data_IF_395358043394
#
_entry.id   IF_395358043394
#
_cell.length_a   1.000
_cell.length_b   1.000
_cell.length_c   1.000
_cell.angle_alpha   90.00
_cell.angle_beta   90.00
_cell.angle_gamma   90.00
#
_symmetry.space_group_name_H-M   'P 1'
#
loop_
_entity.id
_entity.type
_entity.pdbx_description
1 polymer ?
#
# COMPACT_ATOMS: atom_id res chain seq x y z
N UNK A 1 -9.56 -10.72 -17.17
CA UNK A 1 -9.28 -9.16 -16.80
C UNK A 1 -10.81 -8.32 -16.59
N UNK A 2 -10.43 -7.78 -16.07
CA UNK A 2 -12.02 -6.68 -15.36
C UNK A 2 -11.75 -5.38 -15.58
N UNK A 3 -10.59 -4.58 -16.27
CA UNK A 3 -9.90 -3.60 -16.31
C UNK A 3 -10.92 -2.95 -16.93
N UNK A 4 -11.50 -1.55 -16.30
CA UNK A 4 -12.57 -0.39 -16.57
C UNK A 4 -13.95 -0.94 -16.32
N UNK A 5 -14.26 -2.13 -16.04
CA UNK A 5 -15.34 -3.11 -15.60
C UNK A 5 -16.19 -2.42 -15.28
N UNK A 6 -17.80 -1.78 -15.86
CA UNK A 6 -19.11 -1.34 -14.74
C UNK A 6 -19.69 -2.92 -14.09
N UNK A 7 -19.13 -2.78 -13.09
CA UNK A 7 -19.32 -3.73 -12.05
C UNK A 7 -20.86 -3.32 -10.99
N UNK A 8 -20.84 -2.57 -11.35
CA UNK A 8 -21.66 -1.50 -10.48
C UNK A 8 -23.23 -2.51 -9.89
N UNK A 9 -23.52 -2.56 -8.58
CA UNK A 9 -24.60 -3.23 -7.98
C UNK A 9 -24.22 -4.66 -7.94
N UNK A 10 -23.33 -5.18 -8.50
CA UNK A 10 -22.74 -7.01 -9.23
C UNK A 10 -22.47 -7.96 -7.96
N UNK A 11 -23.55 -8.51 -7.60
CA UNK A 11 -22.99 -9.95 -6.80
C UNK A 11 -22.15 -10.51 -7.03
N UNK A 12 -21.14 -10.43 -6.24
CA UNK A 12 -19.51 -11.27 -6.41
C UNK A 12 -19.13 -11.65 -4.81
N UNK A 13 -20.78 -11.68 -4.14
CA UNK A 13 -20.85 -13.34 -2.75
C UNK A 13 -20.14 -13.85 -3.13
N UNK A 14 -18.54 -14.50 -2.49
CA UNK A 14 -17.66 -16.00 -2.72
C UNK A 14 -17.09 -15.74 -4.25
N UNK A 15 -17.27 -14.69 -4.76
CA UNK A 15 -16.14 -14.94 -6.09
C UNK A 15 -14.80 -14.88 -6.07
N UNK A 16 -14.30 -15.92 -6.75
CA UNK A 16 -13.09 -16.07 -6.88
C UNK A 16 -12.28 -15.04 -7.92
N UNK A 17 -11.93 -14.02 -7.49
CA UNK A 17 -11.26 -12.59 -7.56
C UNK A 17 -10.06 -12.45 -7.94
N UNK A 18 -8.75 -13.88 -7.42
CA UNK A 18 -7.25 -13.93 -7.07
C UNK A 18 -6.96 -13.33 -8.05
N UNK A 19 -5.79 -12.41 -8.14
CA UNK A 19 -4.59 -11.96 -9.04
C UNK A 19 -5.93 -11.24 -10.77
N UNK A 20 -7.29 -10.99 -9.92
CA UNK A 20 -7.75 -10.23 -10.88
C UNK A 20 -7.23 -8.54 -11.44
N UNK A 21 -7.12 -8.79 -12.59
CA UNK A 21 -6.96 -7.02 -12.65
C UNK A 21 -8.18 -6.57 -12.48
N UNK A 22 -8.89 -5.32 -11.91
CA UNK A 22 -10.39 -4.52 -11.91
C UNK A 22 -9.34 -2.95 -11.56
N UNK A 23 -8.25 -2.94 -12.35
CA UNK A 23 -8.22 -1.05 -12.62
C UNK A 23 -9.23 -0.64 -13.17
N UNK A 24 -9.32 0.61 -12.26
CA UNK A 24 -10.70 1.28 -12.83
C UNK A 24 -11.53 0.83 -12.65
N UNK A 25 -11.93 -0.20 -12.49
CA UNK A 25 -13.59 -0.98 -12.29
C UNK A 25 -14.59 -0.44 -11.22
N UNK A 26 -15.76 0.01 -11.70
CA UNK A 26 -16.59 0.60 -11.23
C UNK A 26 -17.24 -0.63 -10.37
N UNK A 27 -17.25 -0.62 -8.71
CA UNK A 27 -17.53 -1.81 -8.39
C UNK A 27 -18.61 -1.00 -6.80
N UNK A 28 -19.38 0.21 -7.59
CA UNK A 28 -19.86 0.82 -6.25
C UNK A 28 -21.11 0.00 -6.16
N UNK A 29 -21.51 -0.25 -5.45
CA UNK A 29 -22.65 -0.91 -4.36
C UNK A 29 -23.02 -2.36 -4.65
N UNK A 30 -21.62 -2.93 -5.23
CA UNK A 30 -21.09 -4.29 -5.43
C UNK A 30 -21.40 -5.24 -4.16
N UNK A 31 -22.11 -6.46 -3.76
CA UNK A 31 -21.87 -7.57 -3.31
C UNK A 31 -20.61 -8.36 -3.28
N UNK A 32 -19.20 -7.45 -2.34
CA UNK A 32 -18.62 -8.63 -2.31
C UNK A 32 -17.86 -9.44 -1.51
N UNK A 33 -19.29 -9.81 -0.30
CA UNK A 33 -18.72 -10.61 1.00
C UNK A 33 -18.53 -11.71 0.37
N UNK A 34 -17.44 -12.29 1.19
CA UNK A 34 -16.86 -14.13 0.92
C UNK A 34 -16.21 -13.84 -0.06
N UNK A 35 -15.92 -12.94 -0.98
CA UNK A 35 -14.93 -12.85 -2.01
C UNK A 35 -13.48 -12.93 -1.71
N UNK A 36 -13.05 -13.49 -2.61
CA UNK A 36 -11.45 -13.83 -2.51
C UNK A 36 -10.95 -13.04 -3.31
N UNK A 37 -9.89 -11.64 -3.18
CA UNK A 37 -9.71 -10.50 -3.90
C UNK A 37 -7.90 -10.99 -4.13
N UNK A 38 -7.56 -11.69 -3.42
CA UNK A 38 -5.98 -11.94 -3.02
C UNK A 38 -5.28 -11.40 -4.36
N UNK A 39 -4.54 -10.60 -4.32
CA UNK A 39 -3.71 -10.41 -5.25
C UNK A 39 -4.05 -9.61 -6.73
N UNK A 40 -5.31 -9.03 -6.30
CA UNK A 40 -5.88 -8.43 -7.29
C UNK A 40 -6.04 -6.87 -7.53
N UNK A 41 -5.84 -6.39 -8.53
CA UNK A 41 -5.06 -4.56 -9.15
C UNK A 41 -6.30 -3.98 -9.00
N UNK A 42 -6.83 -3.82 -8.05
CA UNK A 42 -7.98 -2.08 -7.69
C UNK A 42 -7.50 -1.22 -7.95
N UNK A 43 -6.50 -0.62 -8.19
CA UNK A 43 -6.08 0.71 -9.02
C UNK A 43 -6.92 1.34 -9.37
N UNK A 44 -7.10 2.53 -9.11
CA UNK A 44 -8.23 3.46 -9.50
C UNK A 44 -9.58 2.81 -9.51
N UNK A 45 -9.92 1.79 -9.19
CA UNK A 45 -11.28 0.97 -8.94
C UNK A 45 -12.58 2.01 -7.97
N UNK A 46 -13.38 2.21 -8.10
CA UNK A 46 -14.29 2.49 -7.28
C UNK A 46 -14.93 1.93 -6.52
N UNK A 47 -15.15 1.64 -5.06
CA UNK A 47 -15.81 0.81 -4.50
C UNK A 47 -16.90 1.31 -3.12
N UNK A 48 -17.29 2.41 -3.51
CA UNK A 48 -18.19 3.25 -2.96
C UNK A 48 -19.50 2.34 -2.40
N UNK A 49 -19.53 2.40 -1.61
CA UNK A 49 -20.70 1.67 -0.91
C UNK A 49 -20.63 -0.14 -1.11
N UNK A 50 -19.51 -0.51 -1.56
CA UNK A 50 -19.59 -1.83 -1.71
C UNK A 50 -19.88 -2.60 -0.48
N UNK A 51 -20.08 -3.89 -0.62
CA UNK A 51 -20.68 -4.26 0.90
C UNK A 51 -19.45 -5.61 0.92
N UNK A 52 -18.65 -5.97 1.63
CA UNK A 52 -17.76 -6.62 2.44
C UNK A 52 -17.59 -7.31 3.76
N UNK A 53 -17.10 -7.85 3.96
CA UNK A 53 -16.89 -8.81 5.25
C UNK A 53 -15.35 -8.63 5.90
N UNK A 54 -15.76 -9.67 7.41
CA UNK A 54 -14.32 -10.59 7.72
C UNK A 54 -13.64 -11.31 6.44
N UNK A 55 -14.65 -12.44 6.12
CA UNK A 55 -14.76 -13.54 5.05
C UNK A 55 -13.94 -13.00 3.43
N UNK A 56 -14.02 -11.36 3.70
CA UNK A 56 -13.47 -11.04 2.10
C UNK A 56 -12.07 -10.94 2.35
N UNK A 57 -11.52 -11.64 1.39
CA UNK A 57 -10.25 -12.11 1.57
C UNK A 57 -9.34 -10.80 1.60
N UNK A 58 -8.32 -10.58 1.81
CA UNK A 58 -7.23 -9.15 2.23
C UNK A 58 -8.50 -8.17 2.98
N UNK A 59 -9.38 -8.25 3.71
CA UNK A 59 -9.84 -7.80 5.05
C UNK A 59 -8.92 -7.34 5.69
N UNK A 60 -8.22 -8.23 6.51
CA UNK A 60 -7.20 -7.51 7.43
C UNK A 60 -6.13 -6.79 6.56
N UNK A 61 -4.99 -5.72 6.86
CA UNK A 61 -4.15 -4.88 6.83
C UNK A 61 -2.93 -6.10 6.30
N UNK A 62 -2.28 -5.88 5.34
CA UNK A 62 -1.05 -6.80 5.08
C UNK A 62 0.14 -6.37 5.64
N UNK A 63 -0.08 -5.16 6.95
CA UNK A 63 0.99 -4.58 7.86
C UNK A 63 0.33 -4.86 9.30
N UNK A 64 1.21 -4.76 10.39
CA UNK A 64 0.82 -4.92 11.69
C UNK A 64 0.02 -3.24 12.33
N UNK A 65 -1.72 -3.75 12.81
CA UNK A 65 -2.33 -2.75 12.67
C UNK A 65 -2.45 -1.75 13.85
N UNK A 66 -1.25 -1.93 14.89
CA UNK A 66 -1.01 -1.66 16.21
C UNK A 66 0.71 -1.79 15.84
N UNK A 67 1.13 -0.86 16.83
CA UNK A 67 2.39 -0.92 17.78
C UNK A 67 3.11 -0.23 16.49
N UNK A 68 4.63 0.41 17.03
CA UNK A 68 5.50 0.62 15.74
C UNK A 68 6.21 -0.55 14.97
N UNK A 69 6.62 -0.25 13.79
CA UNK A 69 7.25 -1.57 13.28
C UNK A 69 8.16 -0.74 11.74
N UNK A 70 9.13 -1.51 11.51
CA UNK A 70 10.18 -1.42 10.28
C UNK A 70 9.37 -1.37 8.97
N UNK A 71 9.05 -0.76 8.20
CA UNK A 71 9.06 -1.32 6.48
C UNK A 71 9.88 -0.63 5.71
N UNK A 72 9.67 -1.39 4.49
CA UNK A 72 10.83 -0.49 3.57
C UNK A 72 10.58 -0.19 1.81
N UNK A 73 11.36 0.87 2.05
CA UNK A 73 11.08 1.84 0.50
C UNK A 73 12.24 1.72 -0.13
N UNK A 74 11.91 1.43 -1.49
CA UNK A 74 12.91 1.24 -2.85
C UNK A 74 12.23 3.28 -3.18
N UNK A 75 14.12 3.53 -3.29
CA UNK A 75 13.73 5.29 -3.56
C UNK A 75 15.50 5.46 -4.36
N UNK A 76 15.02 5.94 -5.60
CA UNK A 76 16.22 6.16 -6.57
C UNK A 76 17.50 5.03 -6.55
N UNK A 77 17.09 3.69 -6.43
CA UNK A 77 17.99 2.98 -6.50
C UNK A 77 18.79 2.18 -5.39
N UNK A 78 17.88 2.84 -4.25
CA UNK A 78 18.47 2.58 -2.45
C UNK A 78 17.33 1.79 -1.67
N UNK A 79 17.64 1.30 -0.56
CA UNK A 79 16.68 1.40 -0.05
C UNK A 79 16.43 2.13 1.59
N UNK A 80 15.42 2.81 1.32
CA UNK A 80 14.94 3.52 2.68
C UNK A 80 14.34 2.33 4.22
N UNK A 81 14.94 2.53 4.92
CA UNK A 81 14.59 1.27 6.27
C UNK A 81 13.23 2.86 7.00
N UNK A 82 12.39 2.17 7.22
CA UNK A 82 11.55 3.15 7.89
C UNK A 82 10.96 2.57 9.18
N UNK A 83 10.80 3.46 10.32
CA UNK A 83 10.00 3.02 11.14
C UNK A 83 8.93 3.92 11.48
N UNK A 84 7.49 2.87 10.98
CA UNK A 84 6.41 3.21 10.99
C UNK A 84 5.54 3.51 12.48
N UNK A 85 5.91 4.89 12.90
CA UNK A 85 5.36 4.68 14.32
C UNK A 85 3.61 4.18 14.57
N UNK A 86 3.77 4.44 16.17
CA UNK A 86 2.41 3.87 16.55
C UNK A 86 1.70 4.42 16.20
N UNK A 87 1.37 5.77 16.02
CA UNK A 87 0.45 6.66 15.40
C UNK A 87 -0.04 6.92 14.21
N UNK A 88 0.59 6.37 13.45
CA UNK A 88 0.69 6.53 12.18
C UNK A 88 -0.69 5.94 11.53
N UNK A 89 -1.25 6.55 10.92
CA UNK A 89 -2.44 5.76 10.01
C UNK A 89 -1.80 4.93 8.93
N UNK A 90 -2.65 3.89 9.10
CA UNK A 90 -1.94 2.49 8.04
C UNK A 90 -3.02 2.74 6.88
N UNK A 91 -2.37 1.91 5.77
CA UNK A 91 -3.76 1.33 4.80
C UNK A 91 -2.93 -0.28 4.32
N UNK A 92 -3.26 -1.13 3.67
CA UNK A 92 -3.40 -2.01 2.45
C UNK A 92 -4.54 -2.52 1.85
N UNK A 93 -4.64 -2.86 0.59
CA UNK A 93 -5.72 -3.57 0.44
C UNK A 93 -5.35 -4.82 -0.03
N UNK A 94 -5.17 -5.07 -1.68
CA UNK A 94 -5.30 -6.31 -1.98
C UNK A 94 -3.88 -7.21 -2.45
N UNK A 95 -2.52 -6.47 -2.43
CA UNK A 95 -1.36 -6.15 -2.19
C UNK A 95 -0.75 -6.74 -0.84
N UNK A 96 0.95 -6.94 -1.45
CA UNK A 96 1.82 -6.60 0.07
C UNK A 96 2.18 -5.76 0.35
N UNK A 97 2.02 -4.36 -0.79
CA UNK A 97 2.12 -3.15 -0.69
C UNK A 97 1.71 -2.12 -0.07
N UNK A 98 2.10 -1.56 1.50
CA UNK A 98 1.26 -0.68 2.33
C UNK A 98 1.42 0.66 1.94
N UNK A 99 0.64 1.46 2.74
CA UNK A 99 0.95 2.91 3.04
C UNK A 99 0.94 3.22 4.47
N UNK A 100 1.48 4.24 4.85
CA UNK A 100 1.06 5.05 5.90
C UNK A 100 1.61 6.98 6.25
N UNK A 101 0.86 6.89 6.84
CA UNK A 101 0.70 8.81 6.89
C UNK A 101 2.12 9.34 7.47
N UNK A 102 2.94 8.45 8.17
CA UNK A 102 4.19 9.13 8.98
C UNK A 102 4.75 8.13 8.96
N UNK A 103 6.66 8.34 8.71
CA UNK A 103 7.79 7.38 9.41
C UNK A 103 9.17 8.18 10.04
N UNK A 104 9.62 7.34 10.24
CA UNK A 104 11.10 8.09 10.93
C UNK A 104 11.89 7.16 9.92
N UNK A 105 12.91 7.82 9.25
CA UNK A 105 13.87 7.37 8.28
C UNK A 105 15.05 6.61 9.19
N UNK A 106 15.21 5.57 9.06
CA UNK A 106 16.12 4.71 9.82
C UNK A 106 17.75 4.45 9.33
N UNK A 107 17.38 4.09 8.32
CA UNK A 107 18.83 4.42 7.79
C UNK A 107 18.47 4.25 6.04
N UNK A 108 19.20 3.94 4.84
CA UNK A 108 19.44 4.20 3.52
C UNK A 108 20.32 3.23 3.40
N UNK A 109 20.35 1.77 2.29
CA UNK A 109 20.89 1.35 2.20
C UNK A 109 21.40 0.84 0.47
N UNK A 110 22.53 0.27 0.59
CA UNK A 110 22.04 -0.37 -1.42
C UNK A 110 21.41 -1.22 -1.29
N UNK A 111 21.05 -1.95 -2.76
CA UNK A 111 20.08 -2.80 -3.01
C UNK A 111 21.26 -4.40 -2.53
N UNK A 112 22.06 -4.56 -2.82
CA UNK A 112 22.60 -5.61 -1.94
C UNK A 112 22.58 -5.74 -0.06
N UNK A 113 21.99 -4.43 0.26
CA UNK A 113 22.26 -4.52 1.89
C UNK A 113 23.30 -3.75 2.45
N UNK A 114 24.19 -3.25 1.78
CA UNK A 114 25.70 -2.48 2.28
C UNK A 114 25.28 -1.25 2.68
N UNK A 115 25.71 -0.36 3.58
CA UNK A 115 25.73 0.63 3.90
C UNK A 115 25.53 1.86 2.60
N UNK A 116 25.23 3.06 2.20
CA UNK A 116 24.49 3.93 1.80
C UNK A 116 25.80 5.10 2.18
N UNK A 117 26.34 5.93 1.74
CA UNK A 117 27.25 7.31 1.96
C UNK A 117 25.85 7.97 1.67
N UNK A 118 24.71 8.40 1.51
CA UNK A 118 23.98 9.09 0.92
C UNK A 118 23.08 8.62 1.93
N UNK A 119 22.75 10.42 2.03
CA UNK A 119 22.31 10.67 3.91
C UNK A 119 20.46 10.72 3.63
N UNK A 120 20.85 10.80 2.38
CA UNK A 120 19.45 11.53 2.10
C UNK A 120 18.78 11.39 1.07
N UNK A 121 17.67 10.91 0.04
CA UNK A 121 17.23 10.37 -0.93
C UNK A 121 15.52 11.21 -1.46
N UNK A 122 15.33 11.66 -2.45
CA UNK A 122 14.28 12.01 -2.94
C UNK A 122 13.35 11.05 -3.45
N UNK A 123 11.86 10.73 -2.82
CA UNK A 123 10.80 9.81 -3.47
C UNK A 123 11.07 10.04 -4.76
N UNK A 124 10.94 8.48 -5.46
CA UNK A 124 10.64 8.42 -7.10
C UNK A 124 9.49 9.25 -7.54
N UNK A 125 8.40 9.50 -6.98
CA UNK A 125 7.16 9.91 -7.36
C UNK A 125 6.90 11.69 -7.39
N UNK A 126 7.57 11.99 -6.36
CA UNK A 126 7.75 13.31 -5.45
C UNK A 126 9.44 13.89 -5.33
N UNK A 127 9.63 14.82 -6.20
CA UNK A 127 11.43 14.49 -6.07
C UNK A 127 11.24 16.30 -5.00
N UNK A 128 10.40 16.76 -3.97
CA UNK A 128 10.39 17.29 -3.33
C UNK A 128 9.97 16.54 -1.65
N UNK A 129 9.74 15.54 -1.79
CA UNK A 129 9.66 14.57 -0.94
C UNK A 129 11.00 13.76 -0.54
N UNK A 130 11.43 13.98 0.86
CA UNK A 130 13.40 13.43 0.75
C UNK A 130 13.05 12.80 2.34
N UNK A 131 13.18 11.97 1.85
CA UNK A 131 13.98 10.76 3.15
C UNK A 131 15.46 10.85 3.37
N UNK A 132 15.37 11.89 4.79
CA UNK A 132 16.59 11.46 5.65
C UNK A 132 17.26 10.78 6.58
N UNK A 133 17.87 10.23 6.93
CA UNK A 133 18.28 9.61 7.91
C UNK A 133 18.38 10.60 9.09
N UNK A 134 17.40 9.67 10.23
CA UNK A 134 17.01 9.85 11.60
C UNK A 134 15.74 11.20 11.77
N UNK A 135 15.21 11.94 10.18
CA UNK A 135 14.07 12.35 10.01
C UNK A 135 13.03 11.96 9.95
N UNK A 136 11.91 12.64 10.79
CA UNK A 136 10.25 11.83 10.33
C UNK A 136 10.14 12.57 8.95
N UNK A 137 9.53 12.05 8.40
CA UNK A 137 8.13 12.03 7.20
C UNK A 137 6.92 12.09 7.16
N UNK A 138 6.33 13.29 6.77
CA UNK A 138 4.76 12.96 7.12
C UNK A 138 3.95 13.18 5.87
N UNK A 139 2.78 12.96 5.74
CA UNK A 139 2.02 12.74 4.34
C UNK A 139 0.81 13.39 5.05
N UNK A 140 0.34 14.78 5.48
CA UNK A 140 -0.93 15.68 5.48
C UNK A 140 -1.99 14.99 5.17
N UNK A 141 -2.17 14.78 3.96
CA UNK A 141 -3.00 14.06 2.80
C UNK A 141 -3.44 12.85 2.93
N UNK A 142 -2.92 12.07 3.65
CA UNK A 142 -3.08 10.85 3.66
C UNK A 142 -4.47 10.28 3.29
N UNK A 143 -4.63 9.61 2.58
CA UNK A 143 -5.73 8.90 1.56
C UNK A 143 -6.15 7.86 2.84
N UNK A 144 -7.25 7.60 3.53
CA UNK A 144 -7.79 6.52 4.65
C UNK A 144 -8.69 5.42 3.70
N UNK A 145 -8.90 5.42 2.32
CA UNK A 145 -9.82 5.34 1.59
C UNK A 145 -8.48 3.70 1.26
N UNK A 146 -8.61 2.77 2.41
CA UNK A 146 -7.73 1.47 1.69
C UNK A 146 -7.70 0.76 0.21
N UNK A 147 -8.49 0.89 -0.49
CA UNK A 147 -8.85 0.35 -2.16
C UNK A 147 -8.12 1.43 -3.00
N UNK A 148 -8.06 2.66 -2.64
CA UNK A 148 -6.54 3.93 -2.92
C UNK A 148 -5.58 2.72 -3.16
N UNK A 149 -4.63 2.10 -3.61
CA UNK A 149 -3.36 1.32 -3.14
C UNK A 149 -2.62 2.99 -3.67
N UNK A 150 -2.88 3.58 -4.59
CA UNK A 150 -1.85 4.39 -5.28
C UNK A 150 -2.12 6.26 -5.06
N UNK A 151 -2.85 6.02 -4.14
CA UNK A 151 -3.04 7.23 -3.51
C UNK A 151 -2.06 7.27 -2.64
N UNK A 152 -2.26 8.95 -1.93
CA UNK A 152 -1.21 9.21 -1.17
C UNK A 152 -0.88 8.77 0.10
N UNK A 153 0.25 8.64 0.68
CA UNK A 153 0.77 8.43 1.51
C UNK A 153 2.43 7.90 1.14
N UNK A 154 2.96 7.34 2.49
CA UNK A 154 4.24 6.76 2.18
C UNK A 154 4.16 4.93 1.86
N UNK A 155 4.79 4.85 0.69
CA UNK A 155 4.45 3.35 0.32
C UNK A 155 5.98 2.72 0.26
N UNK A 156 5.49 1.62 1.48
CA UNK A 156 6.24 0.71 1.94
C UNK A 156 6.05 -0.57 1.71
N UNK A 157 7.17 -1.70 2.24
CA UNK A 157 6.55 -3.11 2.42
C UNK A 157 7.24 -3.49 3.69
N UNK A 158 6.77 -4.66 3.89
CA UNK A 158 7.12 -5.43 5.32
C UNK A 158 8.47 -5.79 5.20
N UNK A 159 8.72 -6.46 4.15
CA UNK A 159 10.02 -7.62 4.17
C UNK A 159 10.74 -5.89 3.05
N UNK A 160 12.43 -6.33 3.50
CA UNK A 160 13.49 -5.50 2.71
C UNK A 160 13.19 -6.09 1.12
N UNK A 161 13.24 -7.58 1.16
CA UNK A 161 13.33 -8.31 -0.09
C UNK A 161 11.86 -7.93 -1.34
N UNK A 162 10.70 -7.78 -0.93
CA UNK A 162 9.65 -7.26 -1.44
C UNK A 162 9.93 -5.86 -2.00
N UNK A 163 10.38 -4.85 -1.17
CA UNK A 163 11.29 -3.38 -1.46
C UNK A 163 12.09 -3.73 -3.02
N UNK A 164 13.09 -4.75 -2.46
CA UNK A 164 14.36 -4.79 -3.58
C UNK A 164 13.45 -4.93 -5.04
N UNK A 165 12.44 -6.19 -4.98
CA UNK A 165 12.14 -6.11 -5.81
C UNK A 165 11.10 -6.01 -6.88
N UNK A 166 10.35 -4.68 -6.02
CA UNK A 166 9.82 -3.69 -6.52
C UNK A 166 10.29 -2.57 -7.18
#
# INVERSE_FOLDING_TARGET
>A
NLRDANLRGANLCGANLCDANLRGADLRDANLRDANLRGANLCGANLCGANYNESTAMYALACPEKGAFIGYKKAGGLIVELQITETAKRSSATTRKCRCSEAIVMSITNLDGSESEVPLIASNHDKNFIYKVGEKVEVPDFDENRWNECSTGIHFFITRDEAVRY
#
